data_IF_021899190023
#
_entry.id   IF_021899190023
#
_cell.length_a   1.000
_cell.length_b   1.000
_cell.length_c   1.000
_cell.angle_alpha   90.00
_cell.angle_beta   90.00
_cell.angle_gamma   90.00
#
_symmetry.space_group_name_H-M   'P 1'
#
loop_
_entity.id
_entity.type
_entity.pdbx_description
1 polymer ?
#
# COMPACT_ATOMS: atom_id res chain seq x y z
N UNK A 1 -23.27 -102.38 27.67
CA UNK A 1 -23.53 -101.19 26.23
C UNK A 1 -23.88 -101.75 25.26
N UNK A 2 -25.06 -100.98 24.44
CA UNK A 2 -25.37 -101.54 23.54
C UNK A 2 -24.28 -102.55 22.69
N UNK A 3 -24.67 -103.55 22.09
CA UNK A 3 -23.89 -104.86 21.57
C UNK A 3 -24.35 -104.15 19.90
N UNK A 4 -23.13 -103.95 19.40
CA UNK A 4 -23.38 -103.18 18.00
C UNK A 4 -23.17 -104.28 17.14
N UNK A 5 -24.43 -104.94 16.57
CA UNK A 5 -24.76 -106.18 15.16
C UNK A 5 -23.62 -105.72 14.19
N UNK A 6 -23.08 -107.16 14.14
CA UNK A 6 -21.90 -107.45 13.43
C UNK A 6 -22.36 -107.16 11.81
N UNK A 7 -21.50 -106.35 10.98
CA UNK A 7 -21.73 -105.10 10.08
C UNK A 7 -21.31 -106.41 8.63
N UNK A 8 -22.59 -106.51 8.03
CA UNK A 8 -22.74 -107.34 6.60
C UNK A 8 -21.57 -106.14 5.69
N UNK A 9 -21.58 -106.98 4.67
CA UNK A 9 -20.84 -106.03 3.31
C UNK A 9 -21.34 -105.07 2.36
N UNK A 10 -22.83 -105.16 2.49
CA UNK A 10 -23.67 -104.13 2.70
C UNK A 10 -23.63 -102.58 3.47
N UNK A 11 -23.51 -103.35 4.62
CA UNK A 11 -23.17 -101.87 6.12
C UNK A 11 -22.54 -101.23 5.54
N UNK A 12 -20.99 -102.13 5.84
CA UNK A 12 -19.64 -101.53 5.03
C UNK A 12 -19.86 -100.21 4.24
N UNK A 13 -20.15 -101.06 3.13
CA UNK A 13 -20.47 -100.28 1.71
C UNK A 13 -20.78 -99.22 1.88
N UNK A 14 -22.18 -98.61 2.62
CA UNK A 14 -22.79 -97.83 2.68
C UNK A 14 -22.40 -96.43 3.83
N UNK A 15 -21.64 -97.34 4.61
CA UNK A 15 -20.67 -96.39 5.84
C UNK A 15 -19.41 -96.21 4.84
N UNK A 16 -19.24 -96.49 4.63
CA UNK A 16 -18.02 -96.34 3.64
C UNK A 16 -18.99 -94.85 2.74
N UNK A 17 -19.66 -94.98 1.89
CA UNK A 17 -20.47 -94.25 0.83
C UNK A 17 -20.52 -92.42 1.37
N UNK A 18 -21.18 -93.23 3.19
CA UNK A 18 -21.37 -91.64 3.71
C UNK A 18 -20.12 -91.16 3.86
N UNK A 19 -19.28 -91.67 4.38
CA UNK A 19 -17.70 -91.30 4.54
C UNK A 19 -17.85 -90.76 3.88
N UNK A 20 -17.32 -90.92 2.03
CA UNK A 20 -16.99 -90.34 1.34
C UNK A 20 -17.62 -88.86 0.80
N UNK A 21 -19.05 -89.16 1.39
CA UNK A 21 -20.07 -88.26 1.03
C UNK A 21 -20.00 -86.85 1.81
N UNK A 22 -19.31 -87.22 3.22
CA UNK A 22 -19.32 -86.50 4.45
C UNK A 22 -18.04 -85.53 4.20
N UNK A 23 -16.66 -86.36 3.65
CA UNK A 23 -15.51 -85.71 3.11
C UNK A 23 -15.95 -84.51 1.97
N UNK A 24 -16.16 -84.95 0.94
CA UNK A 24 -16.68 -84.09 0.27
C UNK A 24 -17.91 -83.07 0.38
N UNK A 25 -18.61 -82.90 1.52
CA UNK A 25 -19.41 -82.03 1.94
C UNK A 25 -18.54 -81.08 2.42
N UNK A 26 -17.83 -81.93 3.75
CA UNK A 26 -16.55 -80.91 4.56
C UNK A 26 -15.56 -79.53 3.58
N UNK A 27 -15.29 -80.76 2.19
CA UNK A 27 -14.29 -79.54 1.57
C UNK A 27 -15.15 -78.52 0.90
N UNK A 28 -16.39 -78.99 0.28
CA UNK A 28 -17.29 -77.91 -0.56
C UNK A 28 -17.25 -76.60 0.90
N UNK A 29 -17.66 -76.89 2.01
CA UNK A 29 -17.93 -75.67 3.05
C UNK A 29 -16.30 -75.12 2.87
N UNK A 30 -15.44 -75.77 3.46
CA UNK A 30 -13.98 -75.37 3.58
C UNK A 30 -13.56 -74.06 2.28
N UNK A 31 -14.11 -74.57 1.31
CA UNK A 31 -13.37 -73.94 0.13
C UNK A 31 -14.25 -73.01 -0.67
N UNK A 32 -15.84 -72.75 0.29
CA UNK A 32 -16.55 -72.12 -0.16
C UNK A 32 -16.47 -70.64 0.16
N UNK A 33 -15.85 -69.65 -0.55
CA UNK A 33 -15.76 -68.03 0.12
C UNK A 33 -17.17 -66.94 0.67
N UNK A 34 -16.75 -66.62 1.64
CA UNK A 34 -17.52 -65.80 2.01
C UNK A 34 -18.12 -64.85 1.20
N UNK A 35 -19.44 -64.71 0.98
CA UNK A 35 -20.23 -63.74 0.04
C UNK A 35 -20.43 -62.33 0.76
N UNK A 36 -20.05 -62.12 1.80
CA UNK A 36 -20.31 -61.28 2.83
C UNK A 36 -18.67 -60.44 3.74
N UNK A 37 -18.07 -59.59 3.17
CA UNK A 37 -17.08 -59.05 4.42
C UNK A 37 -17.28 -58.67 5.85
N UNK A 38 -17.03 -59.35 6.31
CA UNK A 38 -17.22 -59.60 7.72
C UNK A 38 -15.97 -58.78 7.98
N UNK A 39 -14.93 -58.12 7.29
CA UNK A 39 -14.06 -57.60 8.01
C UNK A 39 -14.12 -56.56 8.68
N UNK A 40 -13.45 -55.91 10.12
CA UNK A 40 -13.48 -54.11 10.39
C UNK A 40 -12.76 -53.40 9.53
N UNK A 41 -14.13 -52.16 8.83
CA UNK A 41 -13.59 -51.11 8.80
C UNK A 41 -12.09 -50.82 8.92
N UNK A 42 -11.38 -50.62 7.52
CA UNK A 42 -10.26 -50.37 7.81
C UNK A 42 -10.01 -48.95 8.15
N UNK A 43 -9.30 -48.47 9.69
CA UNK A 43 -9.21 -46.97 10.22
C UNK A 43 -9.17 -45.81 9.82
N UNK A 44 -10.44 -45.56 8.95
CA UNK A 44 -10.58 -44.26 8.68
C UNK A 44 -9.96 -43.14 9.22
N UNK A 45 -8.88 -42.90 9.19
CA UNK A 45 -7.84 -42.15 9.86
C UNK A 45 -8.45 -40.54 9.51
N UNK A 46 -9.83 -40.37 9.58
CA UNK A 46 -10.47 -38.80 9.58
C UNK A 46 -9.77 -37.83 10.39
N UNK A 47 -8.49 -37.14 10.10
CA UNK A 47 -8.29 -36.07 10.12
C UNK A 47 -7.09 -35.67 9.45
N UNK A 48 -7.55 -34.84 8.20
CA UNK A 48 -6.88 -34.64 7.13
C UNK A 48 -6.62 -32.59 7.75
N UNK A 49 -7.04 -32.77 8.64
CA UNK A 49 -7.14 -31.24 9.55
C UNK A 49 -5.59 -31.06 9.47
N UNK A 50 -4.83 -31.89 10.14
CA UNK A 50 -3.90 -31.22 10.47
C UNK A 50 -2.62 -31.12 9.37
N UNK A 51 -2.49 -32.15 7.91
CA UNK A 51 -1.90 -32.10 6.96
C UNK A 51 -2.62 -30.35 6.20
N UNK A 52 -3.43 -30.56 6.12
CA UNK A 52 -4.34 -29.35 5.67
C UNK A 52 -4.09 -28.12 6.14
N UNK A 53 -3.90 -28.10 7.58
CA UNK A 53 -3.42 -26.51 8.48
C UNK A 53 -2.02 -26.70 8.14
N UNK A 54 -1.42 -27.57 8.26
CA UNK A 54 0.32 -27.74 7.90
C UNK A 54 0.82 -27.25 6.25
N UNK A 55 0.11 -27.85 5.73
CA UNK A 55 0.05 -27.24 4.12
C UNK A 55 -0.23 -25.37 3.41
N UNK A 56 -1.34 -25.04 4.22
CA UNK A 56 -1.84 -23.60 4.58
C UNK A 56 -0.59 -22.80 5.25
N UNK A 57 -0.47 -23.26 6.45
CA UNK A 57 1.00 -22.66 7.20
C UNK A 57 1.78 -22.47 6.03
N UNK A 58 2.42 -23.48 5.60
CA UNK A 58 3.87 -23.60 4.53
C UNK A 58 3.45 -22.77 3.23
N UNK A 59 2.24 -22.68 2.96
CA UNK A 59 1.48 -21.92 1.55
C UNK A 59 1.67 -20.79 1.86
N UNK A 60 1.73 -19.42 3.16
CA UNK A 60 1.99 -18.67 3.87
C UNK A 60 3.50 -18.16 3.94
N UNK A 61 3.91 -19.26 4.66
CA UNK A 61 5.83 -18.88 5.01
C UNK A 61 6.10 -18.69 3.45
N UNK A 62 6.11 -19.53 2.29
CA UNK A 62 5.85 -19.88 0.77
C UNK A 62 5.80 -18.22 0.47
N UNK A 63 5.03 -17.46 0.37
CA UNK A 63 4.30 -16.40 0.31
C UNK A 63 5.00 -15.36 0.60
N UNK A 64 5.26 -15.15 1.92
CA UNK A 64 6.01 -13.92 2.74
C UNK A 64 7.73 -14.31 1.92
N UNK A 65 8.25 -15.72 1.85
CA UNK A 65 9.50 -16.07 1.57
C UNK A 65 9.72 -14.73 0.39
N UNK A 66 8.88 -15.23 -0.68
CA UNK A 66 8.52 -14.98 -2.30
C UNK A 66 8.70 -13.08 -2.30
N UNK A 67 7.59 -12.28 -1.14
CA UNK A 67 7.80 -11.11 -1.02
C UNK A 67 9.45 -10.76 -0.43
N UNK A 68 9.15 -11.37 0.61
CA UNK A 68 10.87 -10.77 1.29
C UNK A 68 12.03 -10.78 -0.11
N UNK A 69 12.16 -11.77 -0.57
CA UNK A 69 13.05 -12.19 -1.86
C UNK A 69 13.21 -10.65 -2.74
N UNK A 70 11.82 -10.53 -3.19
CA UNK A 70 11.56 -9.75 -4.00
C UNK A 70 11.88 -8.28 -3.71
N UNK A 71 11.11 -7.96 -2.10
CA UNK A 71 12.17 -6.94 -1.70
C UNK A 71 13.68 -6.33 -1.26
N UNK A 72 14.30 -7.57 -1.39
CA UNK A 72 15.73 -8.06 -1.24
C UNK A 72 16.29 -7.32 -2.64
N UNK A 73 16.05 -8.51 -3.83
CA UNK A 73 16.34 -7.87 -5.16
C UNK A 73 16.14 -6.28 -5.59
N UNK A 74 15.15 -5.92 -4.99
CA UNK A 74 14.71 -4.33 -4.71
C UNK A 74 16.26 -3.43 -4.31
N UNK A 75 16.36 -3.82 -3.03
CA UNK A 75 17.21 -3.43 -2.13
C UNK A 75 18.82 -2.66 -2.46
N UNK A 76 19.06 -4.42 -3.08
CA UNK A 76 20.14 -4.53 -3.61
C UNK A 76 20.59 -3.98 -5.15
N UNK A 77 19.66 -4.22 -6.19
CA UNK A 77 19.71 -3.14 -7.33
C UNK A 77 19.37 -2.18 -7.10
N UNK A 78 18.76 -1.85 -6.20
CA UNK A 78 18.46 0.37 -6.16
C UNK A 78 19.74 1.04 -5.16
N UNK A 79 20.33 -0.25 -4.52
CA UNK A 79 21.37 0.10 -3.23
C UNK A 79 20.86 1.10 -1.87
N UNK A 80 19.26 0.80 -2.02
CA UNK A 80 18.62 1.74 -0.73
C UNK A 80 18.38 2.76 -1.10
N UNK A 81 17.40 3.11 -1.83
CA UNK A 81 16.29 4.13 -1.75
C UNK A 81 16.04 5.41 -0.74
N UNK A 82 17.20 5.28 0.65
CA UNK A 82 17.14 6.35 1.30
C UNK A 82 18.29 7.77 0.82
N UNK A 83 17.55 8.43 1.02
CA UNK A 83 17.80 9.76 -0.17
C UNK A 83 18.45 10.82 1.00
N UNK A 84 19.03 9.92 1.95
CA UNK A 84 19.46 10.77 3.03
C UNK A 84 21.10 10.02 2.32
N UNK A 85 21.43 10.62 1.16
CA UNK A 85 22.70 10.82 0.76
C UNK A 85 22.80 12.23 1.03
N UNK A 86 23.78 13.19 2.07
CA UNK A 86 23.84 13.91 1.39
C UNK A 86 23.99 14.97 1.06
N UNK A 87 23.40 16.20 0.33
CA UNK A 87 23.02 16.92 -1.02
C UNK A 87 24.45 17.55 -1.49
N UNK A 88 25.75 17.16 -0.91
CA UNK A 88 27.14 17.62 -1.14
C UNK A 88 27.95 16.42 -1.73
N UNK A 89 27.06 15.08 -2.03
CA UNK A 89 27.92 14.09 -3.31
C UNK A 89 27.93 14.38 -4.61
N UNK A 90 27.68 15.10 -5.24
CA UNK A 90 27.17 15.22 -6.61
C UNK A 90 28.81 16.16 -6.76
N UNK A 91 29.87 16.49 -7.94
CA UNK A 91 30.90 16.82 -8.09
C UNK A 91 30.61 18.61 -8.37
N UNK A 92 29.10 18.02 -9.72
CA UNK A 92 28.49 19.60 -9.59
C UNK A 92 27.99 20.37 -9.06
N UNK A 93 27.74 19.63 -7.81
CA UNK A 93 26.15 20.29 -6.50
C UNK A 93 26.80 22.07 -7.02
N UNK A 94 27.91 22.57 -6.71
CA UNK A 94 28.51 24.22 -6.72
C UNK A 94 27.79 24.52 -8.45
N UNK A 95 28.27 23.89 -9.68
CA UNK A 95 27.82 24.49 -10.55
C UNK A 95 26.54 24.32 -10.92
N UNK A 96 25.85 23.60 -10.19
CA UNK A 96 23.96 23.70 -9.94
C UNK A 96 23.60 24.83 -9.29
N UNK A 97 24.14 25.12 -7.79
CA UNK A 97 24.01 26.16 -7.14
C UNK A 97 24.27 27.46 -7.76
N UNK A 98 25.44 27.38 -8.25
CA UNK A 98 25.80 28.74 -9.38
C UNK A 98 24.56 28.87 -10.46
N UNK A 99 24.38 27.68 -11.62
CA UNK A 99 23.20 27.89 -11.97
C UNK A 99 22.16 28.15 -11.88
N UNK A 100 21.44 27.99 -10.85
CA UNK A 100 20.19 28.45 -9.97
C UNK A 100 20.28 29.69 -9.67
N UNK A 101 21.34 30.08 -8.90
CA UNK A 101 21.49 31.50 -8.02
C UNK A 101 21.34 32.59 -9.68
N UNK A 102 22.11 32.30 -10.86
CA UNK A 102 22.35 33.29 -12.18
C UNK A 102 20.78 33.69 -12.86
N UNK A 103 19.79 32.06 -12.41
CA UNK A 103 18.59 31.66 -13.02
C UNK A 103 17.59 33.39 -12.35
N UNK A 104 17.71 32.69 -10.67
CA UNK A 104 17.57 33.31 -9.80
C UNK A 104 17.38 35.20 -10.07
N UNK A 105 18.92 35.43 -10.19
CA UNK A 105 19.57 36.85 -10.73
C UNK A 105 18.17 37.53 -11.93
N UNK A 106 18.67 36.33 -12.52
CA UNK A 106 17.94 37.13 -13.65
C UNK A 106 16.62 37.34 -13.82
N UNK A 107 15.60 36.36 -13.07
CA UNK A 107 14.27 36.56 -12.78
C UNK A 107 13.91 38.31 -11.78
N UNK A 108 14.74 38.06 -11.18
CA UNK A 108 14.84 39.40 -10.20
C UNK A 108 14.38 41.00 -10.91
N UNK A 109 15.91 40.77 -11.85
CA UNK A 109 16.39 42.11 -12.78
C UNK A 109 15.51 42.28 -13.42
N UNK A 110 15.16 40.67 -13.94
CA UNK A 110 13.72 41.23 -15.25
C UNK A 110 12.42 42.12 -14.44
N UNK A 111 11.94 41.00 -13.46
CA UNK A 111 11.06 41.88 -12.43
C UNK A 111 11.15 43.29 -11.91
N UNK A 112 12.57 43.77 -11.27
CA UNK A 112 12.32 45.08 -11.04
C UNK A 112 12.24 45.60 -12.06
N UNK A 113 12.99 45.34 -13.47
CA UNK A 113 12.80 46.28 -14.54
C UNK A 113 11.05 46.84 -15.10
N UNK A 114 10.66 45.21 -15.22
CA UNK A 114 9.12 46.04 -15.11
C UNK A 114 8.50 46.87 -14.51
N UNK A 115 8.79 46.50 -12.73
CA UNK A 115 8.25 47.53 -11.70
C UNK A 115 9.27 49.11 -12.28
N UNK A 116 10.41 49.10 -12.53
CA UNK A 116 10.71 50.27 -12.46
C UNK A 116 10.05 50.71 -14.01
N UNK A 117 10.20 50.29 -14.86
CA UNK A 117 9.49 50.77 -15.98
C UNK A 117 7.41 51.40 -15.98
N UNK A 118 6.92 50.42 -15.23
CA UNK A 118 5.92 50.88 -14.28
C UNK A 118 6.01 52.12 -13.36
N UNK A 119 6.90 52.92 -12.87
CA UNK A 119 7.14 53.84 -11.79
C UNK A 119 7.19 54.86 -12.86
N UNK A 120 8.07 54.91 -13.85
CA UNK A 120 8.51 55.45 -15.00
C UNK A 120 7.32 56.35 -15.92
N UNK A 121 6.36 55.32 -16.08
CA UNK A 121 5.14 55.44 -16.84
C UNK A 121 3.83 55.70 -16.02
N UNK A 122 4.02 55.39 -14.72
CA UNK A 122 3.30 55.98 -13.92
C UNK A 122 3.08 57.75 -13.81
N UNK A 123 1.80 58.28 -14.66
CA UNK A 123 1.54 59.12 -14.58
C UNK A 123 1.20 59.64 -12.87
N UNK A 124 1.64 61.11 -12.66
CA UNK A 124 0.93 61.76 -11.08
C UNK A 124 0.03 61.67 -11.48
N UNK A 125 -1.26 61.31 -10.09
CA UNK A 125 -2.50 61.03 -9.87
C UNK A 125 -2.54 62.94 -9.92
N UNK A 126 -1.85 63.65 -8.88
CA UNK A 126 -1.73 64.70 -8.17
C UNK A 126 -0.66 65.72 -9.08
N UNK A 127 -1.70 67.10 -9.44
CA UNK A 127 -1.00 68.25 -10.65
C UNK A 127 -0.21 69.07 -8.76
N UNK A 128 0.75 69.13 -8.78
CA UNK A 128 1.14 70.22 -7.23
C UNK A 128 0.82 71.51 -7.92
N UNK A 129 1.07 72.22 -9.32
CA UNK A 129 0.88 72.84 -9.58
C UNK A 129 -0.70 73.69 -10.01
N UNK A 130 -1.30 72.62 -10.36
CA UNK A 130 -2.84 72.55 -9.95
C UNK A 130 -3.56 72.69 -8.51
N UNK A 131 -2.54 72.10 -7.61
CA UNK A 131 -3.10 71.84 -5.67
C UNK A 131 -2.57 73.53 -5.96
N UNK A 132 -1.56 73.73 -5.91
CA UNK A 132 -1.03 75.16 -5.53
C UNK A 132 -2.15 76.20 -5.29
N UNK A 133 -2.18 76.27 -7.37
CA UNK A 133 -3.55 77.17 -7.41
C UNK A 133 -5.02 76.80 -6.56
N UNK A 134 -5.29 76.03 -6.64
CA UNK A 134 -6.59 75.74 -5.87
C UNK A 134 -6.33 76.03 -4.61
N UNK A 135 -4.76 76.04 -3.79
CA UNK A 135 -5.02 76.15 -2.52
C UNK A 135 -5.05 77.78 -2.38
N UNK A 136 -4.36 78.42 -3.00
CA UNK A 136 -4.15 79.87 -3.48
C UNK A 136 -5.79 80.28 -3.73
N UNK A 137 -6.82 79.58 -4.58
CA UNK A 137 -8.07 79.96 -4.34
C UNK A 137 -8.82 80.09 -3.53
N UNK A 138 -8.80 78.71 -2.66
CA UNK A 138 -9.37 78.11 -1.33
C UNK A 138 -8.99 79.32 -0.35
N UNK A 139 -7.45 79.67 0.20
CA UNK A 139 -7.03 81.07 0.84
C UNK A 139 -7.94 81.98 0.42
N UNK A 140 -7.88 82.70 -0.39
CA UNK A 140 -8.98 83.88 -0.82
C UNK A 140 -10.25 83.92 -0.51
N UNK A 141 -11.73 82.50 -1.12
CA UNK A 141 -12.50 82.47 -0.33
C UNK A 141 -12.70 82.19 0.78
N UNK A 142 -11.55 81.76 2.10
CA UNK A 142 -11.69 81.91 3.66
C UNK A 142 -11.73 82.86 4.06
N UNK A 143 -10.70 84.10 3.40
CA UNK A 143 -10.98 85.24 4.00
C UNK A 143 -11.76 86.23 3.66
N UNK A 144 -12.53 86.41 2.28
CA UNK A 144 -13.49 86.74 2.12
C UNK A 144 -14.54 86.01 2.72
N UNK A 145 -15.06 85.16 3.53
CA UNK A 145 -16.69 84.65 4.22
C UNK A 145 -15.84 84.51 5.34
N UNK A 146 -14.39 84.65 6.15
CA UNK A 146 -14.38 84.41 7.86
C UNK A 146 -14.63 85.89 8.05
N UNK A 147 -15.43 85.50 9.01
CA UNK A 147 -16.05 86.67 10.00
C UNK A 147 -14.53 87.26 10.36
N UNK A 148 -13.43 87.21 10.88
CA UNK A 148 -12.26 87.83 11.79
C UNK A 148 -11.09 87.79 10.55
N UNK A 149 -10.07 88.43 10.52
CA UNK A 149 -8.73 88.65 9.75
C UNK A 149 -8.28 86.65 9.29
N UNK A 150 -8.35 86.57 8.30
CA UNK A 150 -7.55 85.43 8.17
C UNK A 150 -6.21 85.11 7.53
N UNK A 151 -5.41 84.16 8.62
CA UNK A 151 -4.11 84.29 7.98
C UNK A 151 -3.67 83.02 7.73
N UNK A 152 -2.83 82.74 6.40
CA UNK A 152 -2.57 81.44 6.12
C UNK A 152 -1.61 80.33 7.03
N UNK A 153 -1.87 79.90 6.81
CA UNK A 153 -0.99 78.27 8.03
C UNK A 153 0.83 78.91 7.56
N UNK A 154 0.67 78.73 6.27
CA UNK A 154 2.08 78.96 6.20
C UNK A 154 2.81 79.99 6.52
N UNK A 155 2.18 81.19 7.06
CA UNK A 155 2.65 82.70 7.28
C UNK A 155 2.65 82.42 8.74
N UNK A 156 1.65 81.28 9.64
CA UNK A 156 1.61 81.06 11.15
C UNK A 156 2.88 80.63 11.39
N UNK A 157 3.10 79.23 11.17
CA UNK A 157 4.68 78.86 11.29
C UNK A 157 5.84 79.73 11.11
N UNK A 158 6.41 81.31 10.35
CA UNK A 158 6.90 82.12 10.75
C UNK A 158 7.47 82.69 11.97
N UNK A 159 6.21 82.82 13.17
CA UNK A 159 6.37 83.52 13.81
C UNK A 159 6.39 82.88 15.58
N UNK A 160 6.89 81.12 15.30
CA UNK A 160 6.96 80.52 16.09
C UNK A 160 8.26 79.33 16.23
#
# INVERSE_FOLDING_TARGET
>A
MPVKPKMTTSMLWQEQQREREYQKHRQRVAEQKACIDDKPPANLSLSNKRTVMEQERNRRIELENRRLVAKMSLIMERGGEIDNKEPWRFPDARRHAENRRGKEQRRLAEENMRILKRLQETKPVYCMEKWAEDRSKNEEYVDRISRYPYVPMDLQRKYL
#
